data_IF_543569913241
#
_entry.id   IF_543569913241
#
_cell.length_a   1.000
_cell.length_b   1.000
_cell.length_c   1.000
_cell.angle_alpha   90.00
_cell.angle_beta   90.00
_cell.angle_gamma   90.00
#
_symmetry.space_group_name_H-M   'P 1'
#
loop_
_entity.id
_entity.type
_entity.pdbx_description
1 polymer ?
#
# COMPACT_ATOMS: atom_id res chain seq x y z
N UNK A 1 6.59 -11.98 6.97
CA UNK A 1 6.61 -10.50 6.97
C UNK A 1 5.87 -10.05 6.20
N UNK A 2 4.82 -9.26 5.94
CA UNK A 2 3.83 -8.43 5.14
C UNK A 2 4.43 -7.22 4.94
N UNK A 3 4.06 -6.53 3.96
CA UNK A 3 4.60 -5.26 3.61
C UNK A 3 3.93 -4.44 2.76
N UNK A 4 3.20 -3.20 3.45
CA UNK A 4 2.94 -2.40 2.26
C UNK A 4 4.16 -1.68 1.86
N UNK A 5 3.05 -1.17 0.43
CA UNK A 5 4.50 -0.81 -0.49
C UNK A 5 4.32 0.60 -0.52
N UNK A 6 3.60 1.87 -0.48
CA UNK A 6 3.48 2.77 -0.27
C UNK A 6 3.83 3.95 0.97
N UNK A 7 4.86 4.39 1.00
CA UNK A 7 5.08 4.77 2.86
C UNK A 7 6.43 3.58 3.35
N UNK A 8 6.34 2.25 3.78
CA UNK A 8 7.43 1.60 4.28
C UNK A 8 8.20 1.28 2.96
N UNK A 9 8.09 1.12 2.15
CA UNK A 9 9.42 0.47 1.16
C UNK A 9 9.51 1.40 0.15
N UNK A 10 8.59 2.33 -0.14
CA UNK A 10 8.91 3.34 -0.92
C UNK A 10 7.96 4.98 -0.85
N UNK A 11 8.12 5.95 -0.97
CA UNK A 11 7.48 7.54 -1.16
C UNK A 11 7.09 7.46 -2.81
N UNK A 12 5.91 6.53 -2.92
CA UNK A 12 5.74 6.57 -4.67
C UNK A 12 5.54 7.86 -5.19
N UNK A 13 4.18 8.56 -4.43
CA UNK A 13 4.20 9.99 -5.45
C UNK A 13 4.98 11.14 -4.77
N UNK A 14 6.46 10.64 -4.43
CA UNK A 14 7.15 11.36 -3.92
C UNK A 14 7.31 12.82 -5.17
N UNK A 15 7.48 12.67 -6.65
CA UNK A 15 7.88 13.73 -7.48
C UNK A 15 6.30 13.76 -8.59
N UNK A 16 5.24 12.87 -7.90
CA UNK A 16 4.06 12.78 -8.58
C UNK A 16 3.26 12.92 -7.79
N UNK A 17 2.30 13.85 -7.56
CA UNK A 17 1.38 14.14 -6.30
C UNK A 17 0.19 13.41 -6.60
N UNK A 18 0.07 12.58 -5.49
CA UNK A 18 -1.58 11.56 -5.36
C UNK A 18 -2.62 12.70 -5.19
N UNK A 19 -2.44 14.21 -4.70
CA UNK A 19 -3.67 14.59 -5.01
C UNK A 19 -4.31 14.96 -6.31
N UNK A 20 -2.77 15.06 -7.48
CA UNK A 20 -3.09 15.74 -8.90
C UNK A 20 -3.51 14.44 -9.64
N UNK A 21 -2.76 13.41 -9.19
CA UNK A 21 -3.65 12.28 -9.34
C UNK A 21 -5.47 12.05 -9.15
N UNK A 22 -5.80 11.93 -8.24
CA UNK A 22 -7.06 12.34 -7.43
C UNK A 22 -7.95 13.29 -8.28
N UNK A 23 -7.23 14.20 -8.93
CA UNK A 23 -8.39 15.54 -9.06
C UNK A 23 -8.04 15.07 -10.67
N UNK A 24 -7.24 14.63 -11.35
CA UNK A 24 -7.50 14.17 -12.87
C UNK A 24 -8.09 13.07 -12.90
N UNK A 25 -8.06 12.03 -11.88
CA UNK A 25 -9.20 10.74 -11.96
C UNK A 25 -10.66 12.12 -12.20
N UNK A 26 -10.83 12.95 -11.36
CA UNK A 26 -12.69 13.11 -11.22
C UNK A 26 -12.46 14.19 -12.57
N UNK A 27 -11.61 15.31 -13.10
CA UNK A 27 -11.97 15.76 -14.24
C UNK A 27 -11.84 15.01 -15.24
N UNK A 28 -11.53 13.64 -15.42
CA UNK A 28 -11.97 12.51 -16.56
C UNK A 28 -13.08 12.04 -16.45
N UNK A 29 -13.64 11.94 -15.34
CA UNK A 29 -14.93 12.06 -14.90
C UNK A 29 -15.82 12.32 -15.31
N UNK A 30 -15.39 13.55 -15.22
CA UNK A 30 -16.63 14.84 -15.75
C UNK A 30 -16.44 15.22 -17.34
N UNK A 31 -15.54 15.34 -17.63
CA UNK A 31 -15.52 15.13 -19.28
C UNK A 31 -16.09 14.37 -20.03
N UNK A 32 -16.34 13.23 -19.40
CA UNK A 32 -17.41 12.05 -19.79
C UNK A 32 -18.77 12.42 -19.40
N UNK A 33 -19.41 13.51 -18.94
CA UNK A 33 -20.32 14.08 -18.15
C UNK A 33 -20.96 12.90 -17.21
N UNK A 34 -19.66 12.59 -16.56
CA UNK A 34 -20.17 11.83 -15.27
C UNK A 34 -20.09 12.29 -13.63
N UNK A 35 -20.76 13.48 -13.43
CA UNK A 35 -20.81 14.92 -12.58
C UNK A 35 -21.13 14.01 -11.41
N UNK A 36 -22.13 13.11 -11.78
CA UNK A 36 -22.38 12.05 -10.06
C UNK A 36 -22.33 11.82 -9.26
N UNK A 37 -20.92 10.72 -9.84
CA UNK A 37 -20.52 9.43 -9.34
C UNK A 37 -19.59 9.59 -8.18
N UNK A 38 -19.23 11.16 -8.03
CA UNK A 38 -18.22 11.48 -7.11
C UNK A 38 -19.02 12.68 -6.11
N UNK A 39 -18.88 12.38 -4.73
CA UNK A 39 -19.55 13.48 -4.24
C UNK A 39 -18.51 14.58 -3.29
N UNK A 40 -19.01 15.51 -3.27
CA UNK A 40 -18.23 16.69 -2.82
C UNK A 40 -16.91 16.50 -2.05
N UNK A 41 -17.20 15.63 -0.99
CA UNK A 41 -16.13 15.51 -0.04
C UNK A 41 -15.29 14.58 -0.60
N UNK A 42 -15.75 13.52 -1.82
CA UNK A 42 -15.00 12.25 -2.42
C UNK A 42 -13.74 13.16 -3.40
N UNK A 43 -14.50 13.73 -3.79
CA UNK A 43 -14.12 15.08 -4.96
C UNK A 43 -12.35 15.55 -4.21
N UNK A 44 -12.69 16.03 -2.88
CA UNK A 44 -11.71 16.92 -2.16
C UNK A 44 -10.41 15.87 -1.98
N UNK A 45 -10.98 14.28 -1.94
CA UNK A 45 -9.72 13.82 -1.51
C UNK A 45 -8.59 13.64 -2.05
N UNK A 46 -7.60 13.52 -1.30
CA UNK A 46 -6.07 13.87 -1.54
C UNK A 46 -5.46 12.01 -2.32
N UNK A 47 -6.86 11.15 -1.70
CA UNK A 47 -6.22 9.56 -2.31
C UNK A 47 -7.10 9.21 -3.66
N UNK A 48 -6.02 9.14 -4.61
CA UNK A 48 -6.93 8.37 -5.77
C UNK A 48 -7.75 7.22 -5.94
N UNK A 49 -7.97 6.29 -4.51
CA UNK A 49 -8.51 5.43 -4.13
C UNK A 49 -9.18 5.29 -3.97
N UNK A 50 -9.66 6.62 -3.09
CA UNK A 50 -11.32 7.28 -2.79
C UNK A 50 -12.15 7.45 -4.06
N UNK A 51 -11.62 8.16 -4.96
CA UNK A 51 -12.24 8.18 -6.16
C UNK A 51 -12.66 7.29 -6.96
N UNK A 52 -11.51 6.03 -6.84
CA UNK A 52 -11.81 5.01 -7.63
C UNK A 52 -12.88 3.76 -6.79
N UNK A 53 -12.90 3.55 -5.65
CA UNK A 53 -13.74 3.21 -4.78
C UNK A 53 -15.46 3.80 -4.85
N UNK A 54 -15.15 5.15 -5.00
CA UNK A 54 -16.28 6.26 -5.08
C UNK A 54 -17.19 5.57 -6.25
N UNK A 55 -16.29 5.32 -6.94
CA UNK A 55 -17.44 5.24 -9.12
C UNK A 55 -17.72 3.50 -8.92
N UNK A 56 -16.94 2.46 -8.14
CA UNK A 56 -16.98 1.27 -7.88
C UNK A 56 -18.48 1.06 -7.05
N UNK A 57 -18.56 1.86 -5.78
CA UNK A 57 -19.70 1.58 -5.10
C UNK A 57 -21.11 1.81 -5.99
N UNK A 58 -20.96 2.96 -7.05
CA UNK A 58 -22.23 3.23 -7.45
C UNK A 58 -22.10 2.50 -8.96
N UNK A 59 -20.95 1.99 -9.29
CA UNK A 59 -21.34 0.78 -10.66
C UNK A 59 -20.51 -0.26 -10.33
N UNK A 60 -20.49 -0.80 -9.59
CA UNK A 60 -19.58 -2.12 -9.21
C UNK A 60 -19.10 -3.11 -10.38
N UNK A 61 -18.22 -3.37 -10.82
CA UNK A 61 -17.55 -3.99 -12.05
C UNK A 61 -17.82 -3.80 -13.30
N UNK A 62 -18.07 -2.55 -13.46
CA UNK A 62 -18.32 -1.99 -14.68
C UNK A 62 -17.04 -1.88 -15.63
N UNK A 63 -17.39 -1.23 -16.43
CA UNK A 63 -16.13 -1.03 -17.89
C UNK A 63 -15.66 0.34 -17.30
N UNK A 64 -16.23 1.12 -17.05
CA UNK A 64 -16.12 2.29 -16.29
C UNK A 64 -14.97 2.40 -15.17
N UNK A 65 -14.98 1.46 -13.96
CA UNK A 65 -14.34 1.05 -12.96
C UNK A 65 -13.09 0.45 -13.79
N UNK A 66 -12.78 -0.52 -14.42
CA UNK A 66 -11.86 -1.15 -15.12
C UNK A 66 -11.09 -0.01 -15.82
N UNK A 67 -11.42 0.95 -16.35
CA UNK A 67 -10.86 2.04 -17.44
C UNK A 67 -10.41 2.74 -16.38
N UNK A 68 -11.45 3.48 -15.01
CA UNK A 68 -10.52 4.22 -14.31
C UNK A 68 -9.50 3.11 -13.25
N UNK A 69 -9.62 2.30 -12.75
CA UNK A 69 -8.63 1.27 -12.52
C UNK A 69 -7.07 1.43 -13.34
N UNK A 70 -7.36 1.07 -14.76
CA UNK A 70 -6.06 1.30 -15.66
C UNK A 70 -5.48 2.49 -15.37
N UNK A 71 -6.46 3.64 -15.26
CA UNK A 71 -5.75 5.15 -15.56
C UNK A 71 -5.09 5.44 -14.46
N UNK A 72 -5.30 4.60 -13.12
CA UNK A 72 -4.53 5.09 -12.06
C UNK A 72 -3.53 4.08 -11.88
N UNK A 73 -3.56 2.85 -12.40
CA UNK A 73 -2.18 2.03 -12.89
C UNK A 73 -1.28 2.59 -13.55
N UNK A 74 -1.71 3.62 -15.00
CA UNK A 74 -0.94 4.11 -15.47
C UNK A 74 -0.18 5.29 -14.58
N UNK A 75 -1.15 6.26 -13.71
CA UNK A 75 -0.56 7.24 -13.03
C UNK A 75 0.50 6.61 -11.82
N UNK A 76 -0.08 5.39 -11.46
CA UNK A 76 1.23 5.16 -10.79
C UNK A 76 2.54 4.41 -11.19
N UNK A 77 2.24 3.75 -12.12
CA UNK A 77 3.73 3.55 -13.07
C UNK A 77 4.35 4.78 -13.85
N UNK A 78 3.90 5.99 -13.69
CA UNK A 78 4.39 7.27 -13.98
C UNK A 78 5.42 7.84 -12.36
N UNK A 79 4.35 7.61 -11.54
CA UNK A 79 5.29 7.98 -10.42
C UNK A 79 6.03 6.99 -9.81
N UNK A 80 6.00 5.71 -9.98
CA UNK A 80 7.02 4.81 -9.58
C UNK A 80 8.57 5.13 -10.59
N UNK A 81 8.58 5.88 -11.64
CA UNK A 81 9.80 6.30 -11.79
C UNK A 81 10.73 7.86 -11.16
N UNK A 82 9.89 8.22 -10.46
CA UNK A 82 10.37 9.33 -9.24
C UNK A 82 9.99 9.36 -7.88
N UNK A 83 9.93 7.82 -7.56
CA UNK A 83 9.54 7.51 -6.74
C UNK A 83 11.04 7.44 -5.64
N UNK A 84 10.82 7.75 -4.49
CA UNK A 84 11.70 7.81 -3.51
C UNK A 84 11.74 6.37 -2.49
N UNK A 85 12.90 5.39 -2.55
CA UNK A 85 12.73 4.68 -1.25
C UNK A 85 12.60 5.33 -0.15
N UNK A 86 12.30 4.85 0.97
CA UNK A 86 12.21 5.53 2.35
C UNK A 86 13.46 4.45 2.88
N UNK A 87 14.12 5.49 3.80
CA UNK A 87 15.13 5.10 4.33
C UNK A 87 15.20 3.97 5.24
N UNK A 88 16.18 3.39 5.02
CA UNK A 88 16.59 1.63 5.78
C UNK A 88 15.73 0.83 5.23
N UNK A 89 14.79 1.02 4.33
CA UNK A 89 13.83 0.22 3.71
C UNK A 89 14.52 -1.32 2.97
N UNK A 90 15.59 -0.84 2.05
CA UNK A 90 15.87 -1.71 1.29
C UNK A 90 17.13 -2.82 2.14
N UNK A 91 18.01 -2.02 3.29
CA UNK A 91 18.46 -2.16 3.68
C UNK A 91 18.18 -3.94 4.91
N UNK A 92 16.83 -3.44 5.07
CA UNK A 92 16.00 -3.86 6.09
C UNK A 92 15.30 -5.72 5.54
N UNK A 93 15.01 -5.12 4.12
CA UNK A 93 13.94 -5.80 3.77
C UNK A 93 15.33 -7.03 3.15
N UNK A 94 16.27 -6.99 2.70
CA UNK A 94 17.50 -7.59 2.25
C UNK A 94 17.85 -8.62 3.27
N UNK A 95 18.02 -7.80 4.76
CA UNK A 95 18.56 -8.47 6.13
C UNK A 95 17.24 -9.65 6.51
N UNK A 96 16.04 -9.16 6.46
CA UNK A 96 15.13 -10.00 6.76
C UNK A 96 15.03 -11.23 5.58
N UNK A 97 14.98 -11.27 4.06
CA UNK A 97 15.72 -12.48 3.23
C UNK A 97 16.50 -13.27 3.89
N UNK A 98 17.90 -12.58 4.18
CA UNK A 98 18.91 -13.08 4.40
C UNK A 98 19.21 -14.33 5.95
N UNK A 99 17.85 -13.82 7.10
CA UNK A 99 17.53 -14.94 8.15
C UNK A 99 16.50 -15.65 7.46
N UNK A 100 16.14 -15.84 6.29
CA UNK A 100 15.36 -16.92 6.06
C UNK A 100 13.69 -16.71 6.23
N UNK A 101 13.47 -15.35 6.52
CA UNK A 101 12.05 -15.19 6.59
C UNK A 101 11.16 -14.27 5.27
N UNK A 102 10.16 -15.14 5.27
CA UNK A 102 9.14 -15.37 3.97
C UNK A 102 8.70 -13.57 3.96
N UNK A 103 9.00 -13.13 2.16
CA UNK A 103 8.62 -11.35 2.64
C UNK A 103 7.51 -11.98 1.55
N UNK A 104 6.13 -10.87 1.95
CA UNK A 104 5.15 -10.41 0.71
C UNK A 104 4.75 -8.93 1.23
N UNK A 105 4.30 -8.21 -0.51
CA UNK A 105 3.65 -7.42 -0.21
C UNK A 105 2.18 -7.46 -0.58
N UNK A 106 1.82 -6.43 0.44
CA UNK A 106 0.27 -6.51 0.73
C UNK A 106 0.05 -4.96 0.61
N UNK A 107 -1.03 -4.48 -0.48
CA UNK A 107 -0.87 -2.93 -0.74
C UNK A 107 -2.39 -2.82 -1.84
N UNK A 108 -3.15 -1.33 -1.42
CA UNK A 108 -3.89 -0.48 -2.27
C UNK A 108 -2.88 -0.36 -3.77
N UNK A 109 -2.13 -0.16 -3.96
CA UNK A 109 -1.20 0.05 -5.42
C UNK A 109 -1.33 -1.42 -6.52
N UNK A 110 -0.97 -0.96 -7.58
CA UNK A 110 -1.54 -2.28 -8.90
C UNK A 110 -0.49 -2.87 -8.49
N UNK A 111 -0.02 -4.33 -8.51
CA UNK A 111 0.66 -5.00 -8.54
C UNK A 111 2.11 -5.03 -9.59
N UNK A 112 1.31 -4.33 -11.01
CA UNK A 112 1.96 -4.01 -12.24
C UNK A 112 3.54 -3.07 -11.56
N UNK A 113 3.32 -1.97 -10.55
CA UNK A 113 3.75 -0.83 -10.28
C UNK A 113 4.65 -1.39 -9.34
N UNK A 114 4.44 -2.04 -8.13
CA UNK A 114 4.71 -2.91 -7.10
C UNK A 114 6.25 -3.64 -7.90
N UNK A 115 5.98 -4.51 -9.03
CA UNK A 115 6.93 -5.17 -9.63
C UNK A 115 7.96 -4.22 -10.53
N UNK A 116 7.74 -3.02 -11.42
CA UNK A 116 8.26 -2.14 -11.92
C UNK A 116 9.30 -1.63 -10.66
N UNK A 117 8.86 -1.13 -9.67
CA UNK A 117 10.00 -0.58 -8.38
C UNK A 117 10.74 -1.65 -7.76
N UNK A 118 10.20 -2.77 -7.58
CA UNK A 118 11.11 -3.54 -6.92
C UNK A 118 12.15 -4.16 -7.95
N UNK A 119 12.14 -4.22 -9.22
CA UNK A 119 13.02 -4.27 -10.16
C UNK A 119 14.12 -3.39 -10.36
N UNK A 120 13.35 -2.02 -10.63
CA UNK A 120 14.48 -1.37 -10.61
C UNK A 120 15.79 -0.89 -9.39
N UNK A 121 14.70 -1.83 -8.29
CA UNK A 121 15.97 -1.69 -6.94
C UNK A 121 16.57 -3.02 -6.86
N UNK A 122 16.68 -4.01 -7.42
CA UNK A 122 17.20 -5.12 -7.24
C UNK A 122 16.68 -6.03 -5.91
N UNK A 123 14.97 -5.36 -5.71
CA UNK A 123 14.72 -6.32 -4.68
C UNK A 123 12.95 -7.45 -4.95
N UNK A 124 13.63 -7.75 -6.53
CA UNK A 124 12.43 -9.09 -6.12
C UNK A 124 12.35 -9.73 -5.87
N UNK A 125 13.70 -10.21 -5.65
CA UNK A 125 14.03 -11.79 -5.74
C UNK A 125 13.43 -12.26 -4.31
N UNK A 126 13.67 -10.71 -3.30
CA UNK A 126 13.42 -10.76 -1.59
C UNK A 126 11.49 -11.33 -1.88
N UNK A 127 10.53 -10.96 -2.83
CA UNK A 127 9.09 -10.72 -2.48
C UNK A 127 8.69 -12.07 -3.39
N UNK A 128 9.59 -12.23 -4.52
CA UNK A 128 8.63 -13.20 -5.65
C UNK A 128 8.67 -14.67 -4.92
N UNK A 129 7.35 -15.01 -5.24
CA UNK A 129 6.24 -14.15 -6.20
C UNK A 129 5.03 -13.74 -5.13
N UNK A 130 5.19 -13.53 -3.87
CA UNK A 130 4.53 -13.13 -3.59
C UNK A 130 4.37 -11.65 -2.93
N UNK A 131 3.29 -11.08 -4.53
CA UNK A 131 2.88 -9.64 -4.11
C UNK A 131 1.70 -9.89 -4.61
N UNK A 132 0.87 -9.15 -3.71
CA UNK A 132 -0.70 -9.19 -3.72
C UNK A 132 -1.28 -7.56 -3.36
N UNK A 133 -1.52 -7.22 -4.33
CA UNK A 133 -1.94 -5.83 -4.75
C UNK A 133 -3.63 -5.39 -4.90
N UNK A 134 -3.87 -4.35 -5.67
CA UNK A 134 -5.04 -3.72 -5.95
C UNK A 134 -5.59 -4.96 -6.99
N UNK A 135 -6.75 -5.33 -6.88
CA UNK A 135 -7.53 -6.42 -8.43
C UNK A 135 -8.34 -5.60 -9.10
N UNK A 136 -9.23 -6.40 -9.93
CA UNK A 136 -10.41 -5.51 -10.38
C UNK A 136 -11.93 -5.73 -9.37
N UNK A 137 -11.72 -6.20 -8.25
CA UNK A 137 -12.60 -6.27 -7.12
C UNK A 137 -11.82 -5.68 -5.69
N UNK A 138 -12.86 -3.93 -6.41
CA UNK A 138 -12.11 -2.92 -4.64
C UNK A 138 -12.37 -3.06 -3.77
N UNK A 139 -13.35 -4.19 -3.19
CA UNK A 139 -14.21 -3.88 -2.14
C UNK A 139 -13.02 -4.87 -1.16
N UNK A 140 -12.04 -5.74 -2.07
CA UNK A 140 -10.98 -5.89 -1.02
C UNK A 140 -9.79 -5.17 -0.69
N UNK A 141 -10.05 -3.81 -1.07
CA UNK A 141 -8.83 -2.91 -1.15
C UNK A 141 -8.50 -2.55 0.44
N UNK A 142 -7.69 -2.56 1.32
CA UNK A 142 -7.17 -2.15 2.75
C UNK A 142 -8.02 -0.77 2.93
N UNK A 143 -9.05 -1.49 4.19
CA UNK A 143 -9.17 -2.13 5.64
C UNK A 143 -9.63 -3.06 5.19
N UNK A 144 -9.81 -3.74 4.19
CA UNK A 144 -10.49 -4.90 3.59
C UNK A 144 -9.00 -5.94 3.96
N UNK A 145 -9.31 -7.49 5.17
CA UNK A 145 -7.84 -8.11 4.65
C UNK A 145 -7.78 -8.89 3.48
N UNK A 146 -7.87 -9.18 2.65
CA UNK A 146 -8.13 -9.87 1.80
C UNK A 146 -6.41 -9.92 1.19
N UNK A 147 -6.06 -8.34 0.56
CA UNK A 147 -4.48 -9.40 0.64
C UNK A 147 -3.44 -9.73 1.41
N UNK A 148 -4.07 -9.74 2.36
CA UNK A 148 -3.39 -10.20 3.81
C UNK A 148 -3.46 -11.51 3.90
N UNK A 149 -4.85 -12.06 3.65
CA UNK A 149 -5.66 -13.22 4.01
C UNK A 149 -4.41 -13.94 2.60
N UNK A 150 -4.86 -13.68 1.69
CA UNK A 150 -4.30 -14.19 0.25
C UNK A 150 -2.52 -14.51 0.61
N UNK A 151 -1.76 -13.58 0.93
CA UNK A 151 -0.68 -13.39 1.64
C UNK A 151 -0.12 -14.44 2.28
N UNK A 152 -0.76 -14.66 3.23
CA UNK A 152 -0.34 -15.47 4.76
C UNK A 152 -0.76 -17.32 4.13
N UNK A 153 -1.69 -17.19 2.79
CA UNK A 153 -2.40 -18.60 2.48
C UNK A 153 -1.50 -19.17 1.67
N UNK A 154 -1.11 -18.37 0.90
CA UNK A 154 0.30 -18.64 -0.28
C UNK A 154 1.21 -18.59 0.34
N UNK A 155 1.65 -18.12 1.44
CA UNK A 155 3.13 -18.42 2.21
C UNK A 155 2.92 -19.43 3.04
N UNK A 156 1.93 -19.94 3.04
CA UNK A 156 1.43 -21.15 4.49
C UNK A 156 1.96 -20.72 5.63
N UNK A 157 1.30 -19.52 5.65
CA UNK A 157 2.08 -18.63 7.24
C UNK A 157 0.66 -18.66 8.41
N UNK A 158 1.13 -18.79 9.80
CA UNK A 158 -0.28 -18.72 10.04
C UNK A 158 -0.50 -17.08 10.87
N UNK A 159 -1.24 -16.71 10.76
CA UNK A 159 -1.24 -14.65 11.46
C UNK A 159 -0.46 -14.55 12.40
N UNK A 160 -0.48 -15.87 13.34
CA UNK A 160 -0.34 -15.14 15.01
C UNK A 160 1.36 -15.12 14.78
N UNK A 161 2.00 -16.00 13.48
CA UNK A 161 3.67 -16.30 13.00
C UNK A 161 4.04 -14.57 12.13
N UNK A 162 2.69 -13.87 11.48
CA UNK A 162 3.65 -12.73 10.93
C UNK A 162 3.15 -11.36 11.61
N UNK A 163 4.36 -10.58 10.70
CA UNK A 163 4.39 -9.52 11.29
C UNK A 163 3.93 -8.36 9.57
N UNK A 164 2.67 -7.26 9.77
CA UNK A 164 2.31 -6.49 8.91
C UNK A 164 3.58 -4.99 9.11
N UNK A 165 3.92 -4.40 8.20
CA UNK A 165 4.52 -3.23 8.49
C UNK A 165 3.46 -2.01 7.83
N UNK A 166 3.17 -1.36 7.46
CA UNK A 166 2.16 -0.31 6.95
C UNK A 166 2.52 1.48 7.75
N UNK A 167 1.93 2.16 6.91
CA UNK A 167 2.20 3.57 7.53
C UNK A 167 0.42 4.38 7.79
N UNK A 168 -0.29 3.57 7.24
CA UNK A 168 -2.19 3.66 7.41
C UNK A 168 -2.71 3.32 8.15
N UNK A 169 -4.03 3.72 8.79
CA UNK A 169 -5.19 2.98 9.79
C UNK A 169 -5.47 2.05 8.79
N UNK A 170 -5.90 2.12 7.41
CA UNK A 170 -6.58 1.01 6.43
C UNK A 170 -5.20 -0.24 6.43
N UNK A 171 -3.99 0.18 6.78
CA UNK A 171 -3.06 -0.77 7.20
C UNK A 171 -3.04 -1.63 8.46
N UNK A 172 -3.39 -0.79 8.82
CA UNK A 172 -3.61 -1.73 10.66
C UNK A 172 -5.02 -2.48 11.00
N UNK A 173 -6.05 -1.47 10.38
CA UNK A 173 -7.50 -2.59 10.74
C UNK A 173 -7.72 -3.65 9.60
N UNK A 174 -6.69 -4.00 8.37
CA UNK A 174 -6.47 -4.69 7.58
C UNK A 174 -5.64 -5.96 8.74
N UNK A 175 -4.59 -5.33 9.13
CA UNK A 175 -3.82 -5.94 9.99
C UNK A 175 -4.54 -6.93 11.11
N UNK A 176 -5.54 -6.32 12.01
CA UNK A 176 -6.16 -6.39 13.28
C UNK A 176 -7.12 -7.39 12.72
N UNK A 177 -7.94 -7.22 11.23
CA UNK A 177 -9.01 -8.05 10.64
C UNK A 177 -8.45 -9.65 10.41
N UNK A 178 -7.11 -9.59 10.32
CA UNK A 178 -6.19 -10.80 9.47
C UNK A 178 -5.55 -11.49 10.72
N UNK A 179 -5.89 -10.97 11.97
CA UNK A 179 -5.20 -11.61 13.11
C UNK A 179 -3.84 -11.36 12.72
N UNK A 180 -3.20 -10.31 12.56
CA UNK A 180 -1.46 -10.42 12.15
C UNK A 180 -1.65 -9.20 12.77
N UNK A 181 -0.22 -9.23 13.67
CA UNK A 181 0.36 -8.25 14.65
C UNK A 181 1.09 -7.09 13.16
N UNK A 182 0.87 -6.23 13.88
CA UNK A 182 0.86 -4.76 13.33
C UNK A 182 2.54 -3.91 14.08
N UNK A 183 3.12 -3.66 12.63
CA UNK A 183 4.32 -2.48 13.12
C UNK A 183 3.81 -1.17 11.98
N UNK A 184 3.72 0.20 12.89
CA UNK A 184 3.19 1.20 12.04
C UNK A 184 5.25 1.62 11.75
N UNK A 185 4.80 2.19 10.48
CA UNK A 185 5.80 2.98 10.15
C UNK A 185 5.48 4.52 9.28
N UNK A 186 6.16 5.75 10.11
CA UNK A 186 5.33 6.78 10.65
C UNK A 186 6.75 8.03 10.55
N UNK A 187 6.83 8.50 8.78
CA UNK A 187 7.50 9.27 8.51
C UNK A 187 7.58 10.63 8.75
N UNK A 188 6.32 11.12 9.62
CA UNK A 188 6.25 12.54 10.45
C UNK A 188 5.02 12.01 11.30
N UNK A 189 5.02 13.37 12.35
CA UNK A 189 3.80 12.97 13.89
C UNK A 189 2.57 13.47 13.24
N UNK A 190 2.26 13.60 12.11
CA UNK A 190 1.20 13.68 11.08
C UNK A 190 0.88 12.16 11.48
N UNK A 191 1.27 11.11 10.39
CA UNK A 191 1.20 9.78 10.35
C UNK A 191 1.41 9.12 11.84
N UNK A 192 2.14 9.41 12.13
CA UNK A 192 2.25 8.91 13.83
C UNK A 192 0.91 8.91 14.55
N UNK A 193 0.64 10.00 14.35
CA UNK A 193 -0.85 10.33 15.42
C UNK A 193 -1.41 9.42 14.40
N UNK A 194 -2.18 9.32 13.48
CA UNK A 194 -3.45 9.12 12.36
C UNK A 194 -3.40 7.60 13.30
N UNK A 195 -2.20 6.63 12.95
CA UNK A 195 -1.63 5.59 13.57
C UNK A 195 -2.02 5.13 14.91
N UNK A 196 -1.29 6.28 15.67
CA UNK A 196 -1.89 5.87 17.44
C UNK A 196 -3.46 5.87 17.80
N UNK A 197 -4.09 6.85 16.89
CA UNK A 197 -5.32 6.94 16.87
C UNK A 197 -6.39 5.63 16.31
N UNK A 198 -5.81 5.57 15.72
CA UNK A 198 -6.30 3.72 14.99
C UNK A 198 -6.15 2.76 15.72
N UNK A 199 -4.89 3.07 16.83
CA UNK A 199 -4.86 1.52 18.21
C UNK A 199 -3.31 0.96 17.59
N UNK A 200 -2.95 1.51 17.04
CA UNK A 200 -1.25 1.02 16.55
C UNK A 200 -0.36 0.93 18.00
N UNK A 201 -0.08 -0.12 18.82
CA UNK A 201 0.42 0.30 19.96
C UNK A 201 1.89 0.39 19.90
N UNK A 202 2.74 0.13 18.40
CA UNK A 202 3.90 0.01 17.88
C UNK A 202 4.05 0.79 17.19
N UNK A 203 4.54 2.23 16.94
CA UNK A 203 5.18 2.70 15.87
C UNK A 203 6.40 3.50 15.67
N UNK A 204 7.04 2.80 14.86
CA UNK A 204 8.22 3.68 14.42
C UNK A 204 8.69 4.83 13.33
N UNK A 205 9.66 5.68 13.78
CA UNK A 205 9.67 6.76 12.76
C UNK A 205 11.14 6.56 11.90
N UNK A 206 11.81 5.30 12.12
CA UNK A 206 12.96 4.97 11.42
C UNK A 206 13.20 3.22 10.95
N UNK A 207 13.40 2.96 10.26
CA UNK A 207 13.58 1.69 9.62
C UNK A 207 15.03 0.84 10.21
N UNK A 208 16.10 1.77 10.77
CA UNK A 208 16.79 1.39 11.39
C UNK A 208 16.72 0.70 12.71
N UNK A 209 16.18 1.10 13.38
CA UNK A 209 15.67 0.53 14.55
C UNK A 209 15.52 -0.78 14.52
N UNK A 210 14.19 -1.17 13.60
CA UNK A 210 13.70 -2.22 13.84
C UNK A 210 14.85 -3.54 13.16
N UNK A 211 16.27 -3.08 11.80
CA UNK A 211 16.79 -3.46 11.62
C UNK A 211 17.92 -3.60 13.12
N UNK A 212 17.89 -2.90 13.92
CA UNK A 212 18.85 -3.11 14.49
C UNK A 212 18.57 -4.20 15.70
N UNK A 213 17.58 -4.26 16.29
CA UNK A 213 16.34 -4.85 16.72
C UNK A 213 16.86 -6.30 16.57
N UNK A 214 16.67 -6.59 14.83
CA UNK A 214 16.86 -7.52 14.37
C UNK A 214 18.18 -8.56 13.79
N UNK A 215 19.23 -7.96 14.21
CA UNK A 215 20.74 -7.61 14.10
C UNK A 215 21.14 -8.25 15.68
N UNK A 216 20.50 -7.96 16.48
CA UNK A 216 20.78 -7.94 17.62
C UNK A 216 21.95 -6.91 18.49
N UNK A 217 21.69 -5.64 18.10
CA UNK A 217 22.15 -4.57 18.29
C UNK A 217 21.73 -3.49 19.10
N UNK A 218 20.22 -4.05 19.97
CA UNK A 218 20.32 -2.62 20.80
C UNK A 218 19.72 -4.17 22.24
#
# INVERSE_FOLDING_TARGET
>A
MLWDFDGPICRLFAGHSAERVAAELVEWLESRGLHGLVTDDERKSLDPHVVLRAVDLRHPGSDLVAELEERLTQEELHAATSAMPTMYADPLIRTWAAVGSRLAIATNNSPRVVRKYLAGRGLTACFHPHIYGRTQNLHHLKPHPHCLNHALNAMGAAPSAALMIGDTPSDYEAAQSAGVSFLGYARNGRKERLLREAGASVVVNSLDVVRDVLLGRV
#
